data_IF_641523284786
#
_entry.id   IF_641523284786
#
_cell.length_a   1.000
_cell.length_b   1.000
_cell.length_c   1.000
_cell.angle_alpha   90.00
_cell.angle_beta   90.00
_cell.angle_gamma   90.00
#
_symmetry.space_group_name_H-M   'P 1'
#
loop_
_entity.id
_entity.type
_entity.pdbx_description
1 polymer ?
#
# COMPACT_ATOMS: atom_id res chain seq x y z
N UNK A 1 -14.95 -65.85 -9.56
CA UNK A 1 -14.12 -64.86 -10.99
C UNK A 1 -14.99 -63.76 -10.22
N UNK A 2 -13.76 -62.97 -9.66
CA UNK A 2 -13.75 -61.40 -9.00
C UNK A 2 -13.29 -60.07 -9.88
N UNK A 3 -14.46 -59.45 -10.47
CA UNK A 3 -14.51 -58.47 -11.66
C UNK A 3 -13.53 -57.32 -10.76
N UNK A 4 -12.55 -56.71 -11.32
CA UNK A 4 -11.79 -55.66 -10.84
C UNK A 4 -12.19 -54.11 -11.55
N UNK A 5 -12.75 -53.38 -10.21
CA UNK A 5 -13.05 -52.39 -10.28
C UNK A 5 -12.52 -51.43 -11.73
N UNK A 6 -13.02 -50.47 -12.55
CA UNK A 6 -12.48 -49.98 -13.42
C UNK A 6 -12.17 -48.61 -13.19
N UNK A 7 -11.45 -48.18 -13.12
CA UNK A 7 -10.84 -46.62 -12.64
C UNK A 7 -11.28 -45.35 -13.78
N UNK A 8 -11.96 -45.24 -13.17
CA UNK A 8 -12.52 -43.46 -14.33
C UNK A 8 -12.24 -42.41 -13.73
N UNK A 9 -10.73 -42.61 -14.85
CA UNK A 9 -10.25 -41.31 -14.94
C UNK A 9 -11.34 -40.70 -16.24
N UNK A 10 -11.57 -39.81 -15.96
CA UNK A 10 -12.19 -38.69 -16.55
C UNK A 10 -10.97 -37.60 -16.75
N UNK A 11 -10.83 -37.41 -18.06
CA UNK A 11 -9.64 -36.44 -18.79
C UNK A 11 -10.67 -34.75 -18.06
N UNK A 12 -10.51 -34.62 -17.31
CA UNK A 12 -10.52 -32.64 -17.21
C UNK A 12 -9.90 -32.26 -18.28
N UNK A 13 -10.80 -32.26 -19.22
CA UNK A 13 -10.20 -31.33 -20.36
C UNK A 13 -9.74 -29.39 -20.25
N UNK A 14 -8.78 -29.77 -20.05
CA UNK A 14 -8.05 -28.39 -19.85
C UNK A 14 -8.87 -27.08 -20.97
N UNK A 15 -9.44 -26.24 -20.76
CA UNK A 15 -10.35 -24.91 -21.26
C UNK A 15 -10.02 -23.99 -20.82
N UNK A 16 -9.12 -23.41 -22.03
CA UNK A 16 -8.22 -22.18 -22.04
C UNK A 16 -9.29 -21.00 -21.95
N UNK A 17 -10.46 -21.24 -22.54
CA UNK A 17 -11.40 -20.02 -21.75
C UNK A 17 -11.70 -20.03 -20.96
N UNK A 18 -11.74 -20.52 -19.54
CA UNK A 18 -12.12 -20.36 -18.28
C UNK A 18 -11.31 -19.94 -17.29
N UNK A 19 -9.35 -19.59 -18.34
CA UNK A 19 -8.58 -19.22 -17.37
C UNK A 19 -8.60 -17.82 -17.79
N UNK A 20 -9.01 -17.14 -17.15
CA UNK A 20 -8.68 -15.11 -16.50
C UNK A 20 -7.41 -15.18 -15.74
N UNK A 21 -6.64 -15.27 -16.47
CA UNK A 21 -5.13 -14.73 -15.97
C UNK A 21 -5.15 -13.22 -15.91
N UNK A 22 -5.72 -12.78 -14.42
CA UNK A 22 -5.18 -11.66 -14.11
C UNK A 22 -3.83 -11.69 -13.98
N UNK A 23 -3.23 -10.16 -14.87
CA UNK A 23 -2.19 -9.51 -14.64
C UNK A 23 -2.09 -9.17 -12.96
N UNK A 24 -1.60 -9.95 -12.30
CA UNK A 24 -1.27 -8.98 -10.62
C UNK A 24 -0.67 -7.80 -11.04
N UNK A 25 -0.97 -6.59 -10.67
CA UNK A 25 -0.61 -5.19 -10.70
C UNK A 25 0.94 -5.56 -9.91
N UNK A 26 1.89 -4.98 -10.46
CA UNK A 26 3.21 -5.29 -9.33
C UNK A 26 2.68 -4.26 -8.68
N UNK A 27 2.78 -4.44 -7.55
CA UNK A 27 2.11 -3.57 -6.66
C UNK A 27 3.71 -3.85 -4.95
N UNK A 28 3.71 -2.85 -4.61
CA UNK A 28 5.09 -2.52 -3.87
C UNK A 28 4.66 -3.85 -2.34
N UNK A 29 5.40 -4.07 -1.54
CA UNK A 29 5.30 -5.19 -0.54
C UNK A 29 5.18 -3.78 0.46
N UNK A 30 3.99 -4.30 1.83
CA UNK A 30 4.14 -3.45 2.64
C UNK A 30 5.65 -3.28 3.26
N UNK A 31 6.73 -3.95 3.78
CA UNK A 31 7.65 -3.94 3.99
C UNK A 31 8.64 -2.67 3.25
N UNK A 32 8.70 -2.51 2.33
CA UNK A 32 9.51 -2.12 1.00
C UNK A 32 8.67 -1.44 1.35
N UNK A 33 7.17 -0.67 1.41
CA UNK A 33 6.73 0.78 1.19
C UNK A 33 7.02 1.29 2.76
N UNK A 34 6.94 0.82 4.22
CA UNK A 34 7.57 0.88 5.40
C UNK A 34 9.15 1.86 5.05
N UNK A 35 9.70 1.08 4.18
CA UNK A 35 10.98 1.53 4.12
C UNK A 35 11.32 2.66 3.53
N UNK A 36 9.98 3.00 2.50
CA UNK A 36 10.59 4.42 1.77
C UNK A 36 9.98 5.80 2.18
N UNK A 37 9.16 5.22 3.62
CA UNK A 37 8.32 6.69 3.83
C UNK A 37 9.53 7.52 4.69
N UNK A 38 9.47 8.44 4.08
CA UNK A 38 10.22 9.53 4.60
C UNK A 38 10.12 10.07 6.01
N UNK A 39 10.97 10.24 6.86
CA UNK A 39 10.79 11.14 8.03
C UNK A 39 10.61 12.81 7.64
N UNK A 40 10.15 13.18 8.12
CA UNK A 40 9.83 14.62 8.09
C UNK A 40 9.59 15.50 9.73
N UNK A 41 10.43 16.07 10.30
CA UNK A 41 10.81 16.85 11.05
C UNK A 41 10.34 18.36 11.38
N UNK A 42 9.47 18.62 10.15
CA UNK A 42 9.71 20.45 9.66
C UNK A 42 10.63 20.90 9.37
N UNK A 43 10.49 21.99 8.48
CA UNK A 43 11.43 22.33 8.06
C UNK A 43 11.13 23.40 6.73
N UNK A 44 11.55 23.43 5.33
CA UNK A 44 11.12 24.24 4.23
C UNK A 44 9.88 23.99 3.59
N UNK A 45 9.93 25.07 2.92
CA UNK A 45 8.49 24.50 2.02
C UNK A 45 9.11 23.70 1.23
N UNK A 46 9.84 23.71 0.52
CA UNK A 46 10.78 22.66 -0.69
C UNK A 46 10.83 21.50 0.20
N UNK A 47 11.48 21.11 1.39
CA UNK A 47 11.20 20.03 2.26
C UNK A 47 10.20 19.07 2.71
N UNK A 48 9.03 20.23 3.01
CA UNK A 48 7.81 19.53 2.60
C UNK A 48 7.27 18.92 1.26
N UNK A 49 7.39 19.84 0.17
CA UNK A 49 6.87 19.27 -1.01
C UNK A 49 7.65 17.69 -1.66
N UNK A 50 8.94 17.90 -0.69
CA UNK A 50 9.34 16.55 -1.31
C UNK A 50 9.08 15.48 -0.37
N UNK A 51 8.99 15.66 0.47
CA UNK A 51 7.91 14.69 1.51
C UNK A 51 7.04 14.40 0.99
N UNK A 52 5.85 14.99 0.89
CA UNK A 52 4.77 14.97 0.25
C UNK A 52 4.45 14.23 -1.26
N UNK A 53 5.89 14.23 -2.30
CA UNK A 53 5.68 13.88 -3.26
C UNK A 53 5.97 12.41 -3.34
N UNK A 54 7.15 12.06 -1.88
CA UNK A 54 7.24 10.48 -2.02
C UNK A 54 6.43 10.08 -1.45
N UNK A 55 5.51 10.42 -0.36
CA UNK A 55 4.30 9.97 0.36
C UNK A 55 2.97 9.07 -0.97
N UNK A 56 3.48 10.40 -1.73
CA UNK A 56 2.18 10.36 -2.74
C UNK A 56 2.70 8.98 -4.02
N UNK A 57 3.74 9.62 -4.27
CA UNK A 57 4.10 8.16 -4.98
C UNK A 57 4.29 6.91 -4.00
N UNK A 58 4.50 6.49 -3.11
CA UNK A 58 4.33 5.04 -2.18
C UNK A 58 2.76 4.75 -2.21
N UNK A 59 1.86 5.91 -2.21
CA UNK A 59 0.77 5.17 -2.28
C UNK A 59 -0.34 5.54 -3.24
N UNK A 60 0.48 5.66 -4.42
CA UNK A 60 0.28 5.29 -6.27
C UNK A 60 0.69 4.01 -6.37
N UNK A 61 0.97 3.12 -5.75
CA UNK A 61 2.26 2.03 -6.28
C UNK A 61 1.94 0.81 -5.13
N UNK A 62 0.93 1.19 -4.04
CA UNK A 62 1.11 -0.13 -3.23
C UNK A 62 -0.59 -0.23 -3.19
N UNK A 63 -0.93 -1.62 -2.98
CA UNK A 63 -2.47 -2.26 -3.10
C UNK A 63 -3.28 -1.81 -2.22
N UNK A 64 -4.66 -1.22 -2.00
CA UNK A 64 -5.66 -0.10 -1.53
C UNK A 64 -5.39 -0.90 -0.18
N UNK A 65 -5.63 -2.26 0.01
CA UNK A 65 -5.67 -3.03 1.55
C UNK A 65 -4.14 -2.78 2.19
N UNK A 66 -3.56 -2.30 2.02
CA UNK A 66 -2.08 -1.70 3.02
C UNK A 66 -2.02 -0.56 2.79
N UNK A 67 -2.39 0.45 1.74
CA UNK A 67 -2.86 2.42 2.17
C UNK A 67 -2.92 2.16 3.78
N UNK A 68 -3.90 1.79 4.45
CA UNK A 68 -4.07 2.23 5.98
C UNK A 68 -2.63 2.35 6.73
N UNK A 69 -2.07 1.18 6.91
CA UNK A 69 -0.94 0.61 7.58
C UNK A 69 0.40 2.12 6.64
N UNK A 70 0.17 2.15 5.89
CA UNK A 70 1.24 2.95 5.54
C UNK A 70 0.99 4.69 5.71
N UNK A 71 0.00 4.87 5.89
CA UNK A 71 -0.49 6.31 6.48
C UNK A 71 -0.27 6.00 8.01
N UNK A 72 -0.22 5.17 8.79
CA UNK A 72 -0.20 5.09 9.98
C UNK A 72 1.68 5.47 10.28
N UNK A 73 2.32 4.50 9.16
CA UNK A 73 3.67 4.63 8.92
C UNK A 73 3.84 6.22 8.72
N UNK A 74 3.40 6.72 7.93
CA UNK A 74 3.70 8.38 7.49
C UNK A 74 3.13 9.27 8.96
N UNK A 75 2.55 8.99 9.39
CA UNK A 75 1.93 9.52 10.80
C UNK A 75 3.32 9.40 11.73
N UNK A 76 3.20 7.96 12.09
CA UNK A 76 4.95 7.92 12.87
C UNK A 76 6.40 8.32 12.50
N UNK A 77 6.12 8.69 11.26
CA UNK A 77 7.47 9.75 10.70
C UNK A 77 7.65 10.82 10.74
N UNK A 78 6.76 11.60 11.68
CA UNK A 78 6.47 12.79 11.55
C UNK A 78 7.36 12.78 12.68
N UNK A 79 8.25 14.22 12.64
CA UNK A 79 8.71 14.25 14.35
C UNK A 79 8.84 15.90 14.40
N UNK A 80 9.23 16.69 15.45
CA UNK A 80 10.17 17.84 15.37
C UNK A 80 8.53 19.00 15.44
N UNK A 81 8.75 19.84 14.67
CA UNK A 81 7.44 20.91 14.70
C UNK A 81 6.28 20.29 13.62
N UNK A 82 6.81 19.42 12.73
CA UNK A 82 5.68 18.66 12.26
C UNK A 82 4.36 17.64 12.90
N UNK A 83 5.39 16.71 13.66
CA UNK A 83 4.57 16.29 14.77
C UNK A 83 4.34 17.25 15.83
N UNK A 84 4.93 18.04 15.95
CA UNK A 84 4.12 19.56 17.19
C UNK A 84 2.53 19.77 16.58
N UNK A 85 2.88 19.77 14.99
CA UNK A 85 1.47 20.44 14.25
C UNK A 85 0.42 19.45 14.09
N UNK A 86 0.22 17.93 14.25
CA UNK A 86 -0.46 17.11 13.88
C UNK A 86 -0.95 16.60 15.33
N UNK A 87 0.12 16.23 16.59
CA UNK A 87 -0.60 15.63 18.00
C UNK A 87 -1.53 15.54 18.80
N UNK A 88 -2.60 16.44 17.79
CA UNK A 88 -3.95 16.98 19.17
C UNK A 88 -4.91 16.87 17.85
N UNK A 89 -4.77 16.40 16.47
CA UNK A 89 -5.63 16.17 15.24
C UNK A 89 -5.78 14.67 14.80
N UNK A 90 -6.96 14.23 14.91
CA UNK A 90 -6.96 13.18 14.52
C UNK A 90 -6.83 13.01 12.81
N UNK A 91 -6.36 12.21 11.92
CA UNK A 91 -6.40 12.15 10.40
C UNK A 91 -6.42 10.66 10.31
N UNK A 92 -7.41 10.83 9.35
CA UNK A 92 -7.88 9.35 8.68
C UNK A 92 -7.13 9.09 7.31
N UNK A 93 -6.94 10.17 6.61
CA UNK A 93 -6.96 10.34 5.57
C UNK A 93 -5.50 10.99 4.85
N UNK A 94 -4.49 10.65 4.26
CA UNK A 94 -3.19 11.48 3.14
C UNK A 94 -4.05 12.77 2.77
N UNK A 95 -4.57 12.97 2.43
CA UNK A 95 -5.26 14.13 1.35
C UNK A 95 -5.62 15.28 2.57
N UNK A 96 -6.01 14.83 3.72
CA UNK A 96 -6.02 16.06 4.88
C UNK A 96 -5.07 16.46 5.68
N UNK A 97 -3.97 15.19 5.75
CA UNK A 97 -2.78 15.36 6.23
C UNK A 97 -2.52 16.40 5.76
N UNK A 98 -1.91 16.26 4.32
CA UNK A 98 -1.10 16.67 3.01
C UNK A 98 -1.50 17.69 3.53
N UNK A 99 -3.10 18.33 3.50
CA UNK A 99 -3.64 20.25 3.09
C UNK A 99 -3.36 20.76 4.56
N UNK A 100 -3.48 19.69 5.53
CA UNK A 100 -2.83 20.76 6.97
C UNK A 100 -2.12 20.35 7.06
N UNK A 101 -0.26 20.21 6.23
CA UNK A 101 0.98 20.20 6.65
C UNK A 101 1.32 21.64 5.62
N UNK A 102 0.45 21.97 4.73
CA UNK A 102 0.82 23.19 3.93
C UNK A 102 0.54 24.41 4.01
N UNK A 103 -0.52 24.31 5.46
CA UNK A 103 -0.84 25.69 5.97
C UNK A 103 -0.23 26.24 7.25
#
# INVERSE_FOLDING_TARGET
MSESPNPCWEIIRYNPQNLRITMAAVTLSLESAIRMVPSFNGGTEADLAACITKCDHILSIVAATIKPMIFETILAQLGGDAFNAVRYREFREWDVLKQHLRV
#
